data_IF_150158173217
#
_entry.id   IF_150158173217
#
_cell.length_a   1.000
_cell.length_b   1.000
_cell.length_c   1.000
_cell.angle_alpha   90.00
_cell.angle_beta   90.00
_cell.angle_gamma   90.00
#
_symmetry.space_group_name_H-M   'P 1'
#
loop_
_entity.id
_entity.type
_entity.pdbx_description
1 polymer ?
#
# COMPACT_ATOMS: atom_id res chain seq x y z
N UNK A 1 30.52 -4.71 85.93
CA UNK A 1 31.54 -4.24 84.80
C UNK A 1 31.07 -4.54 83.45
N UNK A 2 31.06 -3.14 83.21
CA UNK A 2 30.00 -2.30 81.91
C UNK A 2 30.71 -2.95 80.79
N UNK A 3 29.53 -3.49 79.63
CA UNK A 3 30.54 -3.53 78.26
C UNK A 3 28.75 -2.87 77.48
N UNK A 4 29.19 -1.57 77.05
CA UNK A 4 28.50 -0.58 76.21
C UNK A 4 28.29 -1.21 74.68
N UNK A 5 26.82 -1.33 74.23
CA UNK A 5 26.82 -1.92 72.79
C UNK A 5 26.75 -0.80 71.96
N UNK A 6 27.82 -0.61 71.28
CA UNK A 6 27.31 0.68 70.06
C UNK A 6 26.65 -0.20 68.97
N UNK A 7 25.44 0.56 68.76
CA UNK A 7 24.69 0.12 67.51
C UNK A 7 25.12 1.09 66.40
N UNK A 8 25.43 1.00 65.28
CA UNK A 8 25.42 0.97 64.17
C UNK A 8 25.07 1.46 63.39
N UNK A 9 23.75 2.28 63.24
CA UNK A 9 22.32 2.61 61.95
C UNK A 9 23.26 2.39 60.69
N UNK A 10 23.78 1.63 59.51
CA UNK A 10 23.60 1.09 58.43
C UNK A 10 22.46 2.03 57.29
N UNK A 11 22.16 3.00 57.19
CA UNK A 11 21.44 3.75 56.05
C UNK A 11 21.62 3.09 54.79
N UNK A 12 21.14 2.18 54.34
CA UNK A 12 21.17 1.57 53.02
C UNK A 12 20.56 2.63 52.19
N UNK A 13 20.95 3.34 51.44
CA UNK A 13 20.55 4.05 49.82
C UNK A 13 19.93 3.46 48.92
N UNK A 14 18.62 2.71 48.67
CA UNK A 14 18.37 2.15 47.41
C UNK A 14 17.98 3.29 46.60
N UNK A 15 19.02 3.19 45.87
CA UNK A 15 18.74 3.70 44.53
C UNK A 15 18.09 3.15 43.32
N UNK A 16 16.89 3.71 43.27
CA UNK A 16 15.61 3.09 42.45
C UNK A 16 16.35 3.72 41.45
N UNK A 17 16.84 2.79 40.58
CA UNK A 17 17.05 3.01 39.11
C UNK A 17 15.57 2.89 38.40
N UNK A 18 14.99 3.97 37.97
CA UNK A 18 13.70 3.99 37.38
C UNK A 18 14.63 3.88 36.17
N UNK A 19 14.41 2.35 35.41
CA UNK A 19 14.32 1.69 33.92
C UNK A 19 13.44 2.40 32.97
N UNK A 20 13.85 3.60 32.77
CA UNK A 20 12.62 4.54 31.37
C UNK A 20 12.72 2.85 30.21
N UNK A 21 11.82 2.45 30.33
CA UNK A 21 12.22 1.30 29.43
C UNK A 21 11.29 2.30 28.28
N UNK A 22 12.09 3.20 27.56
CA UNK A 22 11.74 3.29 26.21
C UNK A 22 11.41 2.04 25.22
N UNK A 23 10.08 1.89 25.55
CA UNK A 23 9.05 0.76 24.37
C UNK A 23 9.68 1.27 23.20
N UNK A 24 10.52 0.37 22.30
CA UNK A 24 10.97 0.56 20.90
C UNK A 24 9.53 0.22 20.25
N UNK A 25 8.90 1.52 19.85
CA UNK A 25 7.98 1.09 18.39
C UNK A 25 8.71 0.21 17.40
N UNK A 26 7.57 -0.63 17.58
CA UNK A 26 7.89 -1.84 16.71
C UNK A 26 7.55 -0.85 15.85
N UNK A 27 9.16 -1.00 14.42
CA UNK A 27 8.91 -0.30 13.18
C UNK A 27 7.41 -0.94 12.26
N UNK A 28 7.09 -0.08 11.77
CA UNK A 28 6.02 0.36 10.62
C UNK A 28 6.22 0.63 9.76
N UNK A 29 5.02 0.60 8.80
CA UNK A 29 5.29 1.20 6.63
C UNK A 29 4.40 2.80 7.24
N UNK A 30 5.55 3.22 8.40
CA UNK A 30 5.11 4.59 8.61
C UNK A 30 6.49 5.53 8.74
N UNK A 31 7.40 6.86 7.81
CA UNK A 31 8.12 7.00 8.19
C UNK A 31 8.35 8.48 8.11
N UNK A 32 8.89 9.12 8.87
CA UNK A 32 9.10 10.60 9.39
C UNK A 32 10.65 10.48 8.29
N UNK A 33 9.84 11.64 7.06
CA UNK A 33 10.36 12.15 6.60
C UNK A 33 11.30 14.04 6.28
N UNK A 34 12.62 14.10 6.91
CA UNK A 34 12.76 15.63 7.27
C UNK A 34 14.14 15.95 6.02
N UNK A 35 13.78 17.33 6.19
CA UNK A 35 15.18 17.95 5.49
C UNK A 35 15.07 19.70 6.38
N UNK A 36 16.37 20.03 6.94
CA UNK A 36 16.61 20.88 7.95
C UNK A 36 15.56 20.83 9.06
N UNK A 37 14.42 21.94 9.33
CA UNK A 37 13.87 21.92 10.36
C UNK A 37 11.99 21.33 9.54
N UNK A 38 11.76 21.16 8.77
CA UNK A 38 10.96 20.59 7.96
C UNK A 38 10.81 19.41 8.04
N UNK A 39 9.55 18.85 8.35
CA UNK A 39 9.27 17.31 8.47
C UNK A 39 7.79 16.92 7.92
N UNK A 40 7.66 15.78 7.27
CA UNK A 40 6.58 14.83 6.83
C UNK A 40 6.56 12.95 7.39
N UNK A 41 4.86 13.05 6.95
CA UNK A 41 4.93 11.63 7.35
C UNK A 41 4.77 11.32 5.74
N UNK A 42 5.14 9.78 5.46
CA UNK A 42 5.31 9.12 4.39
C UNK A 42 4.71 7.97 4.94
N UNK A 43 3.54 7.12 4.76
CA UNK A 43 3.12 6.18 5.63
C UNK A 43 2.71 5.23 3.87
N UNK A 44 3.43 3.91 4.17
CA UNK A 44 2.74 2.55 2.90
C UNK A 44 1.41 2.01 3.38
N UNK A 45 0.15 2.24 2.62
CA UNK A 45 -0.84 1.65 2.92
C UNK A 45 -1.53 0.23 2.00
N UNK A 46 -2.12 -0.16 3.07
CA UNK A 46 -3.25 -1.45 2.05
C UNK A 46 -4.67 -1.10 1.81
N UNK A 47 -4.99 -1.20 0.17
CA UNK A 47 -6.05 -0.49 -0.32
C UNK A 47 -7.39 -1.33 0.45
N UNK A 48 -6.88 -2.90 0.76
CA UNK A 48 -7.97 -3.51 1.25
C UNK A 48 -7.33 -4.42 2.55
N UNK A 49 -8.16 -4.43 3.28
CA UNK A 49 -8.14 -5.45 4.51
C UNK A 49 -9.03 -6.01 5.00
N UNK A 50 -9.33 -6.85 6.21
CA UNK A 50 -10.36 -7.64 6.61
C UNK A 50 -10.37 -6.40 8.36
N UNK A 51 -11.60 -6.86 8.84
CA UNK A 51 -11.91 -6.40 10.16
C UNK A 51 -10.89 -7.29 11.19
N UNK A 52 -9.63 -8.11 10.95
CA UNK A 52 -8.97 -9.16 11.74
C UNK A 52 -7.82 -7.43 11.48
N UNK A 53 -7.29 -6.77 10.50
CA UNK A 53 -6.26 -6.22 10.54
C UNK A 53 -6.13 -4.51 11.46
N UNK A 54 -7.30 -4.71 12.13
CA UNK A 54 -7.52 -3.21 12.89
C UNK A 54 -7.54 -3.38 14.23
N UNK A 55 -6.89 -3.01 15.76
CA UNK A 55 -6.71 -1.86 15.15
C UNK A 55 -5.05 -1.71 14.29
N UNK A 56 -5.35 -0.80 13.42
CA UNK A 56 -3.57 -0.41 12.61
C UNK A 56 -2.97 -0.02 13.74
N UNK A 57 -1.33 -0.23 13.45
CA UNK A 57 -0.51 -0.20 14.44
C UNK A 57 -0.32 1.77 14.44
N UNK A 58 0.16 1.96 16.00
CA UNK A 58 -0.21 3.36 16.60
C UNK A 58 0.59 4.12 15.60
N UNK A 59 1.32 3.94 15.07
CA UNK A 59 2.18 4.90 14.13
C UNK A 59 1.53 5.45 12.93
N UNK A 60 0.72 4.72 12.74
CA UNK A 60 -0.69 5.59 11.71
C UNK A 60 -1.01 6.49 12.78
N UNK A 61 -2.08 6.34 13.51
CA UNK A 61 -2.48 6.97 14.16
C UNK A 61 -1.41 8.49 15.04
N UNK A 62 -0.54 8.15 15.38
CA UNK A 62 0.45 9.20 15.70
C UNK A 62 0.66 10.04 14.67
N UNK A 63 1.39 9.75 13.36
CA UNK A 63 0.94 10.20 11.90
C UNK A 63 0.48 11.61 11.75
N UNK A 64 -1.57 10.88 11.85
CA UNK A 64 -2.36 11.29 11.51
C UNK A 64 -2.65 12.86 12.81
N UNK A 65 -2.54 12.45 13.90
CA UNK A 65 -2.31 13.57 15.00
C UNK A 65 -1.54 14.42 14.55
N UNK A 66 -0.30 14.24 14.16
CA UNK A 66 0.66 14.98 14.08
C UNK A 66 0.24 16.09 12.80
N UNK A 67 -0.22 15.32 11.73
CA UNK A 67 -0.37 16.07 10.38
C UNK A 67 -1.25 17.29 10.59
N UNK A 68 -1.48 18.36 9.90
CA UNK A 68 -2.07 19.36 9.25
C UNK A 68 -2.83 19.05 8.30
N UNK A 69 -2.50 17.98 7.27
CA UNK A 69 -3.29 17.79 6.24
C UNK A 69 -2.61 16.09 5.58
N UNK A 70 -3.94 15.29 5.41
CA UNK A 70 -3.34 14.03 4.53
C UNK A 70 -3.38 14.28 2.72
N UNK A 71 -2.30 13.66 2.45
CA UNK A 71 -2.19 13.26 1.28
C UNK A 71 -2.62 12.27 0.68
N UNK A 72 -3.54 11.66 -0.55
CA UNK A 72 -3.77 10.32 -0.54
C UNK A 72 -3.65 10.65 -1.69
N UNK A 73 -3.09 9.10 -2.68
CA UNK A 73 -2.72 8.99 -4.23
C UNK A 73 -3.80 9.95 -5.11
N UNK A 74 -4.78 9.34 -4.22
CA UNK A 74 -6.24 10.13 -5.22
C UNK A 74 -7.39 9.88 -4.69
N UNK A 75 -8.30 10.96 -4.80
CA UNK A 75 -9.78 11.00 -3.95
C UNK A 75 -10.78 9.46 -3.95
N UNK A 76 -10.82 8.90 -3.26
CA UNK A 76 -11.24 7.77 -3.27
C UNK A 76 -12.80 7.75 -3.14
N UNK A 77 -12.73 9.08 -2.29
CA UNK A 77 -14.47 9.46 -2.79
C UNK A 77 -15.41 9.40 -3.89
N UNK A 78 -14.32 9.83 -4.99
CA UNK A 78 -15.17 9.80 -5.91
C UNK A 78 -15.18 8.15 -6.81
N UNK A 79 -14.53 7.14 -6.18
CA UNK A 79 -14.68 5.88 -6.54
C UNK A 79 -15.45 4.99 -6.54
N UNK A 80 -16.78 5.80 -5.81
CA UNK A 80 -18.32 5.38 -5.55
C UNK A 80 -19.29 6.07 -6.57
N UNK A 81 -18.45 7.05 -7.57
CA UNK A 81 -19.39 8.34 -8.48
C UNK A 81 -20.05 7.18 -9.87
N UNK A 82 -21.35 7.05 -9.90
CA UNK A 82 -21.42 6.95 -10.87
C UNK A 82 -21.05 6.76 -12.47
N UNK A 83 -20.44 8.28 -12.42
CA UNK A 83 -19.52 8.34 -13.41
C UNK A 83 -18.12 7.80 -13.68
N UNK A 84 -17.67 7.66 -12.59
CA UNK A 84 -15.91 7.03 -11.96
C UNK A 84 -16.34 5.59 -12.72
N UNK A 85 -17.72 4.60 -11.76
CA UNK A 85 -17.34 3.34 -12.60
C UNK A 85 -17.91 3.53 -13.62
N UNK A 86 -18.92 4.23 -14.35
CA UNK A 86 -18.54 4.05 -15.83
C UNK A 86 -16.89 4.06 -16.34
N UNK A 87 -16.66 4.95 -16.23
CA UNK A 87 -15.49 5.30 -16.90
C UNK A 87 -14.34 4.09 -16.37
N UNK A 88 -14.28 3.56 -15.15
CA UNK A 88 -13.62 2.31 -14.83
C UNK A 88 -14.16 0.91 -15.23
N UNK A 89 -15.54 0.67 -16.07
CA UNK A 89 -15.72 -0.08 -16.50
C UNK A 89 -15.51 -0.24 -18.09
N UNK A 90 -15.56 1.11 -18.38
CA UNK A 90 -14.94 1.00 -19.96
C UNK A 90 -13.90 0.66 -19.98
N UNK A 91 -12.78 1.05 -19.38
CA UNK A 91 -11.42 0.58 -19.67
C UNK A 91 -11.10 -0.43 -19.30
N UNK A 92 -12.15 -1.38 -18.59
CA UNK A 92 -11.70 -3.08 -18.38
C UNK A 92 -12.64 -3.62 -19.41
N UNK A 93 -13.13 -3.17 -20.34
CA UNK A 93 -14.24 -4.00 -20.98
C UNK A 93 -13.81 -3.84 -22.65
N UNK A 94 -14.03 -4.65 -23.40
CA UNK A 94 -13.54 -4.32 -25.05
C UNK A 94 -14.66 -3.18 -25.35
N UNK A 95 -14.73 -2.14 -26.08
CA UNK A 95 -15.40 -1.18 -27.02
C UNK A 95 -15.27 -1.61 -28.37
N UNK A 96 -14.61 -2.57 -29.00
CA UNK A 96 -14.86 -2.51 -29.94
C UNK A 96 -15.09 -3.37 -31.07
N UNK A 97 -16.16 -4.58 -30.23
CA UNK A 97 -16.56 -5.79 -29.94
C UNK A 97 -15.79 -7.15 -29.97
N UNK A 98 -14.52 -7.11 -29.68
CA UNK A 98 -13.53 -7.91 -29.54
C UNK A 98 -14.13 -8.92 -27.81
N UNK A 99 -13.56 -10.24 -27.97
CA UNK A 99 -14.10 -10.45 -27.03
C UNK A 99 -12.81 -11.58 -26.56
N UNK A 100 -12.26 -11.62 -25.20
CA UNK A 100 -11.35 -12.10 -24.79
C UNK A 100 -10.55 -13.26 -25.65
N UNK A 101 -11.14 -14.22 -25.69
CA UNK A 101 -10.72 -15.05 -26.50
C UNK A 101 -9.98 -14.94 -27.72
N UNK A 102 -10.27 -13.79 -28.54
CA UNK A 102 -9.69 -13.30 -29.65
C UNK A 102 -8.55 -12.57 -29.52
N UNK A 103 -8.35 -12.34 -27.72
CA UNK A 103 -7.14 -11.20 -27.98
C UNK A 103 -6.15 -11.98 -26.99
N UNK A 104 -6.32 -13.20 -26.47
CA UNK A 104 -5.21 -14.09 -25.50
C UNK A 104 -5.45 -15.29 -26.55
N UNK A 105 -3.80 -15.73 -26.37
CA UNK A 105 -3.72 -17.12 -26.61
C UNK A 105 -4.32 -18.62 -25.97
N UNK A 106 -5.18 -19.23 -27.54
CA UNK A 106 -6.10 -20.69 -26.98
C UNK A 106 -5.51 -20.86 -25.82
N UNK A 107 -3.99 -21.14 -25.27
CA UNK A 107 -3.49 -22.06 -23.95
C UNK A 107 -3.66 -20.97 -22.82
N UNK A 108 -3.60 -19.64 -22.93
CA UNK A 108 -3.85 -18.97 -21.88
C UNK A 108 -5.56 -18.73 -21.85
N UNK A 109 -5.93 -18.57 -22.60
CA UNK A 109 -7.81 -19.15 -22.89
C UNK A 109 -8.12 -20.23 -21.82
N UNK A 110 -7.89 -21.38 -22.03
CA UNK A 110 -7.94 -22.99 -21.72
C UNK A 110 -7.20 -22.54 -20.15
N UNK A 111 -6.40 -22.31 -19.69
CA UNK A 111 -6.07 -21.66 -18.73
C UNK A 111 -6.79 -21.40 -17.74
N UNK A 112 -7.19 -20.34 -18.40
CA UNK A 112 -8.19 -19.24 -17.36
C UNK A 112 -9.82 -19.96 -17.33
N UNK A 113 -10.31 -20.91 -18.35
CA UNK A 113 -11.22 -21.75 -18.52
C UNK A 113 -11.46 -22.87 -17.30
N UNK A 114 -9.71 -23.90 -17.52
CA UNK A 114 -9.81 -24.06 -16.09
C UNK A 114 -9.80 -23.90 -14.74
N UNK A 115 -9.17 -22.72 -14.67
CA UNK A 115 -9.11 -22.22 -13.10
C UNK A 115 -10.83 -21.07 -12.85
N UNK A 116 -11.42 -21.15 -13.26
CA UNK A 116 -12.45 -21.15 -13.36
C UNK A 116 -13.45 -21.96 -13.15
N UNK A 117 -13.28 -23.08 -13.52
CA UNK A 117 -14.03 -24.12 -13.77
C UNK A 117 -13.88 -24.87 -11.77
N UNK A 118 -12.80 -24.58 -11.77
CA UNK A 118 -12.25 -25.32 -10.03
C UNK A 118 -13.05 -24.48 -9.40
N UNK A 119 -13.38 -23.12 -9.68
CA UNK A 119 -14.18 -22.31 -8.77
C UNK A 119 -15.45 -21.75 -9.08
N UNK A 120 -15.98 -22.56 -9.98
CA UNK A 120 -17.65 -22.73 -10.35
C UNK A 120 -17.87 -21.45 -10.96
N UNK A 121 -17.24 -20.53 -11.68
CA UNK A 121 -17.03 -19.27 -11.85
C UNK A 121 -17.24 -19.36 -14.02
N UNK A 122 -18.68 -18.92 -14.62
CA UNK A 122 -18.84 -19.29 -15.84
C UNK A 122 -17.73 -18.36 -16.64
N UNK A 123 -17.29 -18.48 -17.58
CA UNK A 123 -16.19 -17.68 -18.38
C UNK A 123 -16.79 -16.69 -18.99
N UNK A 124 -18.18 -17.41 -19.33
CA UNK A 124 -19.06 -15.98 -20.14
C UNK A 124 -19.13 -15.34 -19.49
N UNK A 125 -18.94 -14.83 -18.14
CA UNK A 125 -19.26 -13.58 -17.51
C UNK A 125 -17.95 -13.03 -17.60
N UNK A 126 -16.58 -13.30 -18.40
CA UNK A 126 -15.32 -12.52 -18.50
C UNK A 126 -15.34 -12.41 -19.95
N UNK A 127 -16.09 -12.89 -20.71
CA UNK A 127 -16.04 -13.17 -21.84
C UNK A 127 -15.67 -11.54 -22.72
N UNK A 128 -16.45 -10.34 -22.05
CA UNK A 128 -15.93 -9.06 -22.99
C UNK A 128 -15.03 -8.06 -22.25
N UNK A 129 -14.28 -9.04 -21.46
CA UNK A 129 -13.19 -7.87 -20.31
C UNK A 129 -11.93 -8.13 -21.11
N UNK A 130 -11.36 -6.93 -21.07
CA UNK A 130 -10.11 -7.21 -21.51
C UNK A 130 -9.39 -8.17 -20.42
N UNK A 131 -7.78 -8.67 -20.97
CA UNK A 131 -7.13 -9.12 -19.82
C UNK A 131 -6.93 -8.82 -18.54
N UNK A 132 -6.18 -7.20 -19.08
CA UNK A 132 -6.33 -6.65 -17.18
C UNK A 132 -7.80 -6.62 -16.69
N UNK A 133 -8.88 -6.34 -17.62
CA UNK A 133 -10.32 -6.87 -16.64
C UNK A 133 -10.61 -8.05 -16.31
N UNK A 134 -9.90 -8.91 -16.83
CA UNK A 134 -10.22 -10.48 -16.31
C UNK A 134 -9.04 -10.37 -14.95
N UNK A 135 -8.16 -10.27 -14.79
CA UNK A 135 -7.11 -10.03 -13.82
C UNK A 135 -7.75 -9.33 -12.78
N UNK A 136 -7.76 -8.13 -12.53
CA UNK A 136 -8.50 -7.41 -12.05
C UNK A 136 -10.12 -7.94 -11.40
N UNK A 137 -10.98 -8.65 -11.52
CA UNK A 137 -12.06 -8.90 -11.61
C UNK A 137 -11.61 -10.17 -10.75
N UNK A 138 -10.53 -11.01 -11.24
CA UNK A 138 -10.68 -12.42 -10.15
C UNK A 138 -9.65 -12.09 -9.26
N UNK A 139 -9.09 -11.06 -9.08
CA UNK A 139 -8.25 -10.91 -7.79
C UNK A 139 -9.67 -9.89 -6.50
N UNK A 140 -10.42 -8.99 -7.17
CA UNK A 140 -11.29 -8.47 -6.67
C UNK A 140 -12.41 -10.07 -6.06
N UNK A 141 -12.28 -11.09 -6.88
CA UNK A 141 -13.64 -12.21 -6.44
C UNK A 141 -12.34 -12.60 -5.22
N UNK A 142 -11.56 -12.90 -5.16
CA UNK A 142 -10.88 -14.11 -4.47
C UNK A 142 -10.43 -13.18 -3.19
N UNK A 143 -9.74 -11.77 -3.13
CA UNK A 143 -9.80 -11.11 -2.09
C UNK A 143 -11.52 -10.83 -1.27
N UNK A 144 -12.04 -10.44 -2.02
CA UNK A 144 -13.50 -10.50 -0.91
C UNK A 144 -14.11 -12.16 -0.48
N UNK A 145 -13.31 -13.24 -1.11
CA UNK A 145 -13.64 -14.47 -0.18
C UNK A 145 -12.68 -14.67 0.59
N UNK A 146 -11.37 -13.76 0.63
CA UNK A 146 -10.96 -14.06 1.87
C UNK A 146 -11.09 -12.78 3.41
N UNK A 147 -12.63 -12.03 2.77
CA UNK A 147 -13.43 -11.33 3.71
C UNK A 147 -12.48 -9.64 3.62
N UNK A 148 -11.59 -9.79 2.49
CA UNK A 148 -10.91 -8.15 2.49
C UNK A 148 -11.60 -7.30 1.84
N UNK A 149 -11.88 -5.82 2.27
CA UNK A 149 -12.83 -4.99 1.73
C UNK A 149 -11.73 -3.88 1.68
N UNK A 150 -12.44 -2.89 0.60
CA UNK A 150 -11.87 -1.31 0.53
C UNK A 150 -12.14 -0.52 1.68
N UNK A 151 -13.15 -0.69 2.03
CA UNK A 151 -14.03 0.15 3.60
C UNK A 151 -13.02 -0.63 4.51
N UNK A 152 -12.29 -1.49 5.26
CA UNK A 152 -11.76 -1.63 6.20
C UNK A 152 -9.86 -1.23 5.54
N UNK A 153 -9.97 -0.80 4.25
CA UNK A 153 -8.16 0.07 3.63
C UNK A 153 -7.98 1.25 4.76
N UNK A 154 -6.50 1.26 4.54
CA UNK A 154 -5.88 2.44 5.20
C UNK A 154 -6.24 3.68 4.76
N UNK A 155 -6.53 3.70 3.58
CA UNK A 155 -6.70 5.36 3.08
C UNK A 155 -8.47 5.37 3.50
N UNK A 156 -9.30 4.43 3.10
CA UNK A 156 -10.57 4.54 3.53
C UNK A 156 -11.07 4.35 4.70
N UNK A 157 -10.40 4.34 5.79
CA UNK A 157 -10.35 4.98 7.16
C UNK A 157 -9.61 6.42 7.63
N UNK A 158 -8.52 6.53 6.75
CA UNK A 158 -8.52 7.87 7.50
C UNK A 158 -8.96 8.76 6.82
N UNK A 159 -9.82 8.41 5.18
CA UNK A 159 -10.25 9.65 4.89
C UNK A 159 -11.68 9.87 5.43
N UNK A 160 -12.41 8.98 6.06
CA UNK A 160 -13.47 8.75 7.07
C UNK A 160 -13.12 9.88 7.99
N UNK A 161 -11.92 9.63 8.56
CA UNK A 161 -11.18 9.65 10.16
C UNK A 161 -11.59 11.27 9.62
N UNK A 162 -10.78 11.75 8.56
CA UNK A 162 -10.50 13.27 8.52
C UNK A 162 -11.39 13.83 8.03
N UNK A 163 -12.60 13.28 7.35
CA UNK A 163 -13.97 13.65 7.22
C UNK A 163 -14.39 14.27 8.23
N UNK A 164 -14.45 13.64 9.44
CA UNK A 164 -15.12 13.63 11.07
C UNK A 164 -14.20 14.72 11.64
N UNK A 165 -12.95 14.84 11.34
CA UNK A 165 -12.56 15.79 11.95
C UNK A 165 -12.41 17.14 11.54
N UNK A 166 -12.47 17.62 10.02
CA UNK A 166 -12.46 18.13 9.27
C UNK A 166 -11.01 18.82 9.02
N UNK A 167 -9.93 17.70 8.88
CA UNK A 167 -8.96 17.87 8.33
C UNK A 167 -8.73 18.19 6.56
N UNK A 168 -8.15 18.88 6.47
CA UNK A 168 -7.60 19.00 5.17
C UNK A 168 -7.41 17.62 3.98
N UNK A 169 -7.60 17.38 3.18
CA UNK A 169 -6.69 16.84 2.23
C UNK A 169 -6.60 16.83 1.02
N UNK A 170 -5.75 16.45 0.21
CA UNK A 170 -4.74 16.50 -0.92
C UNK A 170 -4.84 15.50 -1.77
N UNK A 171 -4.03 15.17 -3.16
CA UNK A 171 -3.67 14.25 -3.76
C UNK A 171 -2.97 14.87 -4.82
N UNK A 172 -2.32 13.63 -5.30
CA UNK A 172 -1.41 13.33 -5.63
C UNK A 172 -1.55 13.56 -6.94
N UNK A 173 -2.61 12.74 -7.73
CA UNK A 173 -2.94 12.66 -8.86
C UNK A 173 -4.50 12.37 -9.00
N UNK A 174 -4.79 12.62 -10.28
CA UNK A 174 -6.43 12.60 -10.48
C UNK A 174 -6.96 11.38 -10.21
N UNK A 175 -8.42 10.97 -9.92
CA UNK A 175 -8.72 9.36 -10.56
C UNK A 175 -9.00 9.64 -11.92
N UNK A 176 -8.82 10.14 -12.60
CA UNK A 176 -8.92 9.54 -14.51
C UNK A 176 -6.89 9.72 -14.94
N UNK A 177 -6.01 10.13 -14.12
CA UNK A 177 -4.50 9.40 -14.04
C UNK A 177 -4.52 8.41 -13.83
N UNK A 178 -5.24 8.19 -12.82
CA UNK A 178 -4.77 6.82 -11.76
C UNK A 178 -5.54 5.67 -13.11
N UNK A 179 -6.75 5.99 -13.28
CA UNK A 179 -7.48 4.86 -14.46
C UNK A 179 -6.89 4.56 -15.95
N UNK A 180 -6.30 5.86 -15.73
CA UNK A 180 -5.07 5.68 -17.29
C UNK A 180 -4.00 4.16 -16.97
N UNK A 181 -3.44 4.34 -15.89
CA UNK A 181 -1.99 3.50 -15.24
C UNK A 181 -2.68 2.33 -15.14
N UNK A 182 -3.44 2.24 -14.53
CA UNK A 182 -4.51 0.85 -14.78
C UNK A 182 -4.98 -0.08 -16.02
N UNK A 183 -5.70 0.73 -16.98
CA UNK A 183 -5.56 -0.01 -18.00
C UNK A 183 -4.81 -0.32 -18.93
N UNK A 184 -2.99 0.24 -18.71
CA UNK A 184 -2.23 0.23 -19.86
C UNK A 184 -1.57 -0.86 -18.78
N UNK A 185 -2.03 -1.50 -17.65
CA UNK A 185 -1.04 -2.75 -17.09
C UNK A 185 -1.12 -3.73 -17.82
N UNK A 186 0.19 -4.67 -18.18
CA UNK A 186 0.06 -6.07 -18.74
C UNK A 186 0.12 -5.09 -20.19
N UNK A 187 -0.29 -4.09 -20.73
CA UNK A 187 -0.33 -3.75 -22.17
C UNK A 187 0.72 -4.63 -23.21
N UNK A 188 0.84 -5.39 -23.84
CA UNK A 188 1.85 -6.13 -25.02
C UNK A 188 2.18 -7.09 -24.00
N UNK A 189 1.87 -7.56 -23.10
CA UNK A 189 2.51 -8.70 -21.92
C UNK A 189 0.77 -9.57 -21.68
N UNK A 190 -0.28 -9.15 -22.49
CA UNK A 190 -1.20 -9.57 -21.60
C UNK A 190 -1.39 -11.14 -21.32
N UNK A 191 -1.15 -11.95 -22.12
CA UNK A 191 -0.73 -13.83 -21.88
C UNK A 191 -0.37 -13.66 -20.71
N UNK A 192 1.25 -13.05 -20.75
CA UNK A 192 2.10 -13.34 -19.46
C UNK A 192 1.10 -12.94 -18.08
N UNK A 193 0.67 -12.01 -17.85
CA UNK A 193 0.46 -11.04 -17.12
C UNK A 193 -1.37 -11.94 -16.87
N UNK A 194 -1.77 -12.32 -17.52
CA UNK A 194 -3.32 -13.21 -16.98
C UNK A 194 -2.68 -14.88 -16.32
N UNK A 195 -1.45 -15.07 -17.16
CA UNK A 195 -0.96 -16.35 -16.26
C UNK A 195 -0.20 -16.37 -15.03
N UNK A 196 0.30 -15.01 -14.95
CA UNK A 196 0.71 -14.65 -13.65
C UNK A 196 -0.20 -14.74 -12.24
N UNK A 197 -1.14 -13.69 -12.87
CA UNK A 197 -2.60 -13.37 -12.02
C UNK A 197 -3.12 -15.07 -11.93
N UNK A 198 -3.24 -15.90 -12.49
CA UNK A 198 -3.92 -17.10 -11.77
C UNK A 198 -2.99 -18.09 -11.23
N UNK A 199 -1.51 -17.75 -11.58
CA UNK A 199 -0.47 -18.56 -10.31
C UNK A 199 -0.62 -18.13 -9.16
N UNK A 200 -0.64 -16.60 -9.12
CA UNK A 200 -0.65 -15.83 -8.00
C UNK A 200 -2.08 -15.96 -7.14
N UNK A 201 -3.00 -16.42 -7.78
CA UNK A 201 -3.96 -16.28 -6.70
C UNK A 201 -4.28 -17.71 -6.52
N UNK A 202 -3.59 -18.62 -6.85
CA UNK A 202 -3.43 -20.01 -6.33
C UNK A 202 -2.59 -19.90 -4.89
N UNK A 203 -2.24 -19.33 -4.62
CA UNK A 203 -1.31 -19.04 -3.16
C UNK A 203 -1.79 -17.75 -2.68
N UNK A 204 -3.16 -17.14 -3.24
CA UNK A 204 -2.86 -15.87 -2.40
C UNK A 204 -3.02 -15.65 -0.91
N UNK A 205 -3.91 -16.64 -0.49
CA UNK A 205 -4.02 -16.57 1.13
C UNK A 205 -2.62 -16.01 1.52
N UNK A 206 -2.08 -17.24 1.39
CA UNK A 206 -0.25 -17.22 2.05
C UNK A 206 0.73 -16.57 1.75
N UNK A 207 0.62 -15.97 0.45
CA UNK A 207 1.16 -14.04 -0.22
C UNK A 207 0.41 -13.21 0.70
N UNK A 208 -0.83 -13.17 0.78
CA UNK A 208 -1.44 -12.01 1.34
C UNK A 208 -1.18 -11.67 2.60
N UNK A 209 -0.85 -12.75 3.57
CA UNK A 209 -0.72 -13.00 4.87
C UNK A 209 0.83 -12.83 4.88
N UNK A 210 2.01 -13.11 4.22
CA UNK A 210 3.49 -12.72 3.93
C UNK A 210 3.69 -11.55 3.71
N UNK A 211 2.68 -10.68 2.77
CA UNK A 211 2.50 -9.63 2.36
C UNK A 211 2.98 -8.61 3.32
N UNK A 212 1.48 -8.44 4.15
CA UNK A 212 0.36 -8.15 5.11
C UNK A 212 2.05 -7.49 6.61
N UNK A 213 2.50 -9.31 6.95
CA UNK A 213 3.69 -9.13 7.98
C UNK A 213 4.84 -8.42 7.19
N UNK A 214 4.91 -8.12 5.95
CA UNK A 214 5.97 -7.24 6.20
C UNK A 214 5.70 -5.82 6.29
N UNK A 215 4.49 -5.73 5.53
CA UNK A 215 3.96 -3.94 5.47
C UNK A 215 3.73 -3.90 7.11
N UNK A 216 2.93 -4.38 7.89
CA UNK A 216 2.83 -4.08 9.34
C UNK A 216 4.68 -4.31 10.16
N UNK A 217 5.77 -4.45 9.64
CA UNK A 217 6.86 -4.34 10.34
C UNK A 217 7.36 -3.27 9.12
N UNK A 218 7.21 -3.22 8.36
CA UNK A 218 7.42 -1.97 7.35
C UNK A 218 8.94 -2.59 6.53
N UNK A 219 8.88 -3.77 6.66
CA UNK A 219 10.23 -4.72 5.92
C UNK A 219 10.25 -4.04 4.19
N UNK A 220 10.81 -3.12 4.18
CA UNK A 220 10.71 -2.89 2.83
C UNK A 220 11.76 -3.63 2.38
N UNK A 221 12.44 -4.18 2.60
CA UNK A 221 14.07 -5.08 1.43
C UNK A 221 13.30 -6.57 1.21
N UNK A 222 12.07 -6.78 2.20
CA UNK A 222 11.73 -8.17 1.88
C UNK A 222 10.43 -7.78 1.02
N UNK A 223 9.66 -6.93 0.96
CA UNK A 223 8.52 -6.53 -0.14
C UNK A 223 9.44 -6.18 -1.12
N UNK A 224 10.36 -5.61 -1.52
CA UNK A 224 11.46 -5.56 -2.72
C UNK A 224 11.63 -6.93 -3.81
N UNK A 225 12.36 -7.54 -2.57
CA UNK A 225 12.95 -8.72 -3.16
C UNK A 225 12.10 -9.53 -3.55
N UNK A 226 11.18 -9.90 -3.34
CA UNK A 226 9.66 -10.69 -3.29
C UNK A 226 8.76 -10.59 -4.01
N UNK A 227 8.36 -9.02 -4.27
CA UNK A 227 7.22 -8.75 -4.65
C UNK A 227 7.85 -7.64 -6.65
N UNK A 228 8.88 -6.77 -6.27
CA UNK A 228 8.93 -5.58 -6.77
C UNK A 228 9.84 -6.39 -7.68
N UNK A 229 10.89 -6.93 -7.19
CA UNK A 229 11.99 -7.51 -8.30
C UNK A 229 11.66 -8.64 -9.36
N UNK A 230 10.23 -9.35 -9.14
CA UNK A 230 9.90 -10.43 -9.89
C UNK A 230 8.89 -9.62 -10.83
N UNK A 231 8.65 -8.43 -10.75
CA UNK A 231 7.41 -7.52 -11.56
C UNK A 231 8.78 -6.64 -12.28
N UNK A 232 9.87 -6.29 -11.56
CA UNK A 232 10.83 -5.49 -12.72
C UNK A 232 10.92 -6.39 -13.82
N UNK A 233 11.08 -7.38 -13.38
CA UNK A 233 12.40 -8.76 -14.82
C UNK A 233 11.19 -9.32 -15.26
N UNK A 234 10.20 -9.59 -15.13
CA UNK A 234 8.80 -9.92 -15.56
C UNK A 234 7.64 -9.17 -16.63
N UNK A 235 7.38 -8.53 -15.71
CA UNK A 235 6.66 -7.22 -16.41
C UNK A 235 7.14 -5.68 -16.19
N UNK A 236 8.36 -5.20 -16.86
CA UNK A 236 8.91 -3.84 -16.60
C UNK A 236 8.05 -2.59 -17.12
N UNK A 237 7.15 -2.74 -18.50
CA UNK A 237 6.30 -2.07 -18.70
C UNK A 237 5.28 -1.72 -17.71
N UNK A 238 4.49 -2.44 -16.60
CA UNK A 238 3.45 -2.84 -15.84
C UNK A 238 4.36 -1.87 -14.62
N UNK A 239 5.28 -2.20 -14.19
CA UNK A 239 6.60 -2.12 -13.11
C UNK A 239 6.62 -0.33 -13.79
N UNK A 240 7.10 0.32 -14.67
CA UNK A 240 7.16 1.33 -14.87
C UNK A 240 5.97 2.47 -15.21
N UNK A 241 4.88 2.19 -15.46
CA UNK A 241 3.59 2.67 -15.49
C UNK A 241 2.86 2.76 -13.86
N UNK A 242 2.75 1.49 -13.41
CA UNK A 242 1.99 1.90 -12.04
C UNK A 242 3.03 1.72 -10.86
N UNK A 243 4.35 2.14 -11.55
CA UNK A 243 5.15 2.58 -10.16
C UNK A 243 6.26 3.75 -9.87
N UNK A 244 7.29 3.64 -11.04
CA UNK A 244 7.84 4.32 -11.80
C UNK A 244 7.95 5.30 -12.01
N UNK A 245 7.04 5.75 -12.90
CA UNK A 245 6.36 7.19 -13.47
C UNK A 245 5.72 7.60 -12.29
N UNK A 246 4.60 7.15 -11.64
CA UNK A 246 4.04 7.70 -10.46
C UNK A 246 4.92 8.23 -9.63
N UNK A 247 6.03 7.69 -9.26
CA UNK A 247 6.72 7.90 -7.81
C UNK A 247 7.68 9.42 -8.83
N UNK A 248 7.83 9.08 -9.64
CA UNK A 248 8.58 10.14 -10.60
C UNK A 248 7.58 11.66 -10.51
N UNK A 249 6.73 11.64 -11.08
CA UNK A 249 5.46 12.88 -10.75
C UNK A 249 5.34 13.14 -9.55
N UNK A 250 4.62 12.24 -8.05
CA UNK A 250 4.23 12.27 -7.17
C UNK A 250 5.66 12.94 -6.21
N UNK A 251 6.98 13.02 -6.74
CA UNK A 251 8.12 13.27 -5.63
C UNK A 251 8.58 14.87 -5.46
N UNK A 252 8.47 15.48 -6.57
CA UNK A 252 8.41 17.12 -6.70
C UNK A 252 7.03 17.52 -5.81
N UNK A 253 5.97 17.06 -5.60
CA UNK A 253 4.78 17.27 -4.48
C UNK A 253 5.48 17.07 -3.13
N UNK A 254 5.84 16.34 -3.48
CA UNK A 254 6.30 15.87 -1.80
C UNK A 254 7.31 16.37 -1.45
N UNK A 255 8.22 16.98 -2.27
CA UNK A 255 9.22 17.75 -2.22
C UNK A 255 9.04 19.25 -1.24
N UNK A 256 7.66 19.34 -2.04
CA UNK A 256 7.61 21.09 -2.24
C UNK A 256 6.56 21.02 -0.86
N UNK A 257 6.17 20.22 -0.72
CA UNK A 257 5.44 19.61 1.06
C UNK A 257 6.71 19.80 2.04
N UNK A 258 7.65 18.94 2.21
CA UNK A 258 8.60 19.01 3.04
C UNK A 258 9.24 20.57 3.26
N UNK A 259 8.97 21.23 2.62
CA UNK A 259 9.30 22.89 2.41
C UNK A 259 8.21 23.76 2.78
N UNK A 260 6.73 23.24 3.09
CA UNK A 260 5.84 24.15 4.04
C UNK A 260 5.78 24.26 4.93
N UNK A 261 5.28 24.69 6.27
CA UNK A 261 5.00 25.65 6.99
C UNK A 261 3.99 24.47 7.81
N UNK A 262 3.70 23.96 7.04
CA UNK A 262 2.88 22.26 7.77
C UNK A 262 3.43 21.37 7.87
N UNK A 263 2.30 20.24 8.25
CA UNK A 263 3.16 18.62 8.58
C UNK A 263 1.80 18.03 7.74
N UNK A 264 2.52 17.43 6.69
CA UNK A 264 1.75 16.00 5.28
C UNK A 264 1.50 14.68 6.19
N UNK A 265 0.77 14.15 6.02
CA UNK A 265 1.01 12.72 6.00
C UNK A 265 0.68 12.04 4.51
N UNK A 266 1.89 11.62 4.10
CA UNK A 266 1.33 11.44 2.51
C UNK A 266 0.94 9.87 2.77
N UNK A 267 0.12 9.21 2.15
CA UNK A 267 -0.29 7.55 2.47
C UNK A 267 -0.53 7.42 0.49
N UNK A 268 0.38 6.35 0.78
CA UNK A 268 0.61 5.91 -0.59
C UNK A 268 0.44 4.10 -0.43
N UNK A 269 0.13 3.66 -1.88
CA UNK A 269 0.05 1.66 -1.24
C UNK A 269 1.97 1.73 -1.36
N UNK A 270 1.73 0.96 -0.10
CA UNK A 270 2.80 0.33 0.27
C UNK A 270 4.26 0.09 -0.65
N UNK A 271 3.79 -0.90 -1.41
CA UNK A 271 4.90 -0.76 -3.14
C UNK A 271 5.57 -0.10 -3.44
N UNK A 272 4.64 1.41 -3.27
CA UNK A 272 5.54 2.90 -3.58
C UNK A 272 7.15 3.56 -3.13
N UNK A 273 6.93 2.45 -2.01
CA UNK A 273 8.10 2.77 -1.10
C UNK A 273 9.51 2.37 -1.19
N UNK A 274 9.07 1.12 -1.13
CA UNK A 274 10.45 0.19 -1.70
C UNK A 274 11.22 0.07 -3.04
N UNK A 275 13.00 -0.37 -2.67
CA UNK A 275 13.68 -0.55 -4.06
C UNK A 275 14.10 0.86 -4.68
N UNK A 276 14.83 0.39 -5.75
CA UNK A 276 15.97 1.90 -6.10
C UNK A 276 15.04 2.88 -6.49
N UNK A 277 13.76 2.17 -7.30
CA UNK A 277 12.88 3.54 -7.60
C UNK A 277 11.60 3.66 -6.93
N UNK A 278 11.57 3.45 -5.88
CA UNK A 278 11.10 3.91 -4.08
C UNK A 278 11.14 5.20 -3.66
N UNK A 279 9.95 5.42 -3.05
CA UNK A 279 10.13 7.01 -2.73
C UNK A 279 11.12 7.19 -1.50
N UNK A 280 11.42 5.94 -0.45
CA UNK A 280 12.35 6.58 0.21
C UNK A 280 13.50 6.40 -0.38
N UNK A 281 13.89 5.64 -1.18
CA UNK A 281 15.21 5.96 -1.73
C UNK A 281 15.40 6.82 -1.94
N UNK A 282 14.82 7.42 -3.43
CA UNK A 282 14.75 8.52 -4.11
C UNK A 282 14.67 9.70 -3.25
N UNK A 283 14.52 10.09 -1.91
CA UNK A 283 14.20 10.89 -1.18
C UNK A 283 15.42 11.38 -0.27
N UNK A 284 16.07 9.79 -0.41
CA UNK A 284 17.43 9.45 0.81
C UNK A 284 18.28 10.17 -0.27
N UNK A 285 18.29 10.04 -1.47
CA UNK A 285 19.14 10.33 -2.72
C UNK A 285 19.26 11.39 -2.64
N UNK A 286 17.90 12.42 -2.39
CA UNK A 286 18.06 13.83 -2.16
C UNK A 286 18.45 14.53 -0.85
N UNK A 287 19.25 14.13 0.01
CA UNK A 287 19.39 14.24 1.02
C UNK A 287 18.55 14.55 2.47
N UNK A 288 17.27 13.91 2.00
CA UNK A 288 16.34 13.82 2.89
C UNK A 288 16.87 12.69 4.05
N UNK A 289 16.56 12.81 5.74
CA UNK A 289 16.37 12.23 6.46
C UNK A 289 15.31 11.22 6.78
N UNK A 290 15.44 9.76 7.09
CA UNK A 290 14.04 8.85 7.05
C UNK A 290 14.28 7.88 8.61
N UNK A 291 13.65 8.48 8.82
CA UNK A 291 13.27 7.59 10.49
C UNK A 291 12.31 7.00 10.36
N UNK A 292 11.92 5.78 10.36
CA UNK A 292 10.97 4.85 10.44
C UNK A 292 10.51 4.50 11.86
N UNK A 293 8.87 4.45 11.81
CA UNK A 293 8.08 5.01 13.41
C UNK A 293 7.88 3.76 13.49
#
# INVERSE_FOLDING_TARGET
>A
MQHQNLRRCCYGLAALFLLLSTAASAATSVWQVSKGKHTLYLAGTFHLLNSADHPLPDAFEQAYLAADTLIFETDVSIAQSPEYQRKAAALVMFQDGRTLDSAIKPTTYAALEQFLTQRSLPIETFARLTPVGVSLMLSSIELQRLGMSAQQGVEYTFNLKASVDNKRRDYLETPDEQLQFISRMGQGEEDDMLLYTLEDLLSIETELATMKRYWLTGDITSMDSQYLQDMRTRFPRSYQDLLVSRNNAWLPHIESMVKSDGTELVMVGAMHLPGPDGLLAQLQARGYQLKQQ
#
